data_IF_488109358690
#
_entry.id   IF_488109358690
#
_cell.length_a   1.000
_cell.length_b   1.000
_cell.length_c   1.000
_cell.angle_alpha   90.00
_cell.angle_beta   90.00
_cell.angle_gamma   90.00
#
_symmetry.space_group_name_H-M   'P 1'
#
loop_
_entity.id
_entity.type
_entity.pdbx_description
1 polymer ?
#
# COMPACT_ATOMS: atom_id res chain seq x y z
N UNK A 1 -32.63 -3.87 5.69
CA UNK A 1 -32.20 -5.21 6.11
C UNK A 1 -31.20 -6.28 5.26
N UNK A 2 -32.13 -6.48 3.77
CA UNK A 2 -31.35 -7.37 3.11
C UNK A 2 -29.85 -7.56 2.63
N UNK A 3 -29.38 -6.54 2.75
CA UNK A 3 -27.68 -6.42 2.55
C UNK A 3 -26.65 -6.72 2.97
N UNK A 4 -26.94 -6.82 4.63
CA UNK A 4 -25.61 -7.07 5.24
C UNK A 4 -25.47 -8.51 5.39
N UNK A 5 -26.42 -9.52 5.23
CA UNK A 5 -26.13 -11.11 4.94
C UNK A 5 -25.71 -11.18 3.72
N UNK A 6 -25.84 -10.73 2.64
CA UNK A 6 -25.17 -10.79 1.56
C UNK A 6 -23.83 -10.55 1.53
N UNK A 7 -22.91 -9.55 2.49
CA UNK A 7 -22.30 -9.04 3.31
C UNK A 7 -21.14 -9.80 3.79
N UNK A 8 -22.01 -10.34 4.63
CA UNK A 8 -21.58 -11.80 5.58
C UNK A 8 -20.78 -12.90 5.36
N UNK A 9 -21.59 -13.30 4.10
CA UNK A 9 -21.01 -14.90 3.48
C UNK A 9 -20.09 -14.10 2.39
N UNK A 10 -19.90 -13.06 1.40
CA UNK A 10 -18.79 -12.96 1.11
C UNK A 10 -17.68 -12.46 1.71
N UNK A 11 -17.73 -11.96 2.50
CA UNK A 11 -16.49 -11.78 3.46
C UNK A 11 -15.48 -13.09 4.02
N UNK A 12 -16.34 -14.20 3.99
CA UNK A 12 -16.48 -15.77 3.87
C UNK A 12 -15.73 -16.49 2.89
N UNK A 13 -15.64 -16.04 1.84
CA UNK A 13 -15.52 -16.56 0.39
C UNK A 13 -14.35 -15.76 -0.70
N UNK A 14 -13.99 -14.69 -0.11
CA UNK A 14 -13.09 -13.67 -0.86
C UNK A 14 -12.03 -12.91 -0.37
N UNK A 15 -10.89 -13.22 -0.88
CA UNK A 15 -9.26 -12.70 -0.19
C UNK A 15 -9.66 -11.16 -0.58
N UNK A 16 -10.82 -10.23 0.13
CA UNK A 16 -10.62 -8.82 -0.26
C UNK A 16 -11.29 -7.97 0.98
N UNK A 17 -11.01 -6.70 0.62
CA UNK A 17 -10.78 -5.56 1.52
C UNK A 17 -12.11 -5.44 2.67
N UNK A 18 -12.97 -6.51 2.26
CA UNK A 18 -14.27 -6.85 3.37
C UNK A 18 -13.75 -7.37 4.27
N UNK A 19 -12.50 -8.14 4.14
CA UNK A 19 -12.00 -9.22 5.09
C UNK A 19 -11.12 -8.59 5.95
N UNK A 20 -10.45 -7.50 5.76
CA UNK A 20 -9.65 -6.48 6.52
C UNK A 20 -10.74 -5.83 7.53
N UNK A 21 -11.85 -5.04 6.71
CA UNK A 21 -12.81 -4.47 7.46
C UNK A 21 -13.14 -5.43 8.55
N UNK A 22 -13.84 -6.14 8.06
CA UNK A 22 -14.35 -7.66 9.27
C UNK A 22 -13.38 -7.91 10.74
N UNK A 23 -12.16 -7.88 10.06
CA UNK A 23 -10.86 -8.27 10.86
C UNK A 23 -10.73 -7.04 12.02
N UNK A 24 -10.91 -5.77 10.84
CA UNK A 24 -10.60 -4.41 12.09
C UNK A 24 -12.19 -4.40 13.10
N UNK A 25 -12.97 -4.49 12.64
CA UNK A 25 -14.15 -4.58 14.14
C UNK A 25 -13.98 -5.45 14.74
N UNK A 26 -13.86 -6.59 14.11
CA UNK A 26 -13.45 -7.81 15.37
C UNK A 26 -12.28 -7.18 16.55
N UNK A 27 -11.51 -6.71 16.01
CA UNK A 27 -10.02 -6.19 16.86
C UNK A 27 -10.90 -5.20 17.35
N UNK A 28 -11.77 -4.17 17.16
CA UNK A 28 -11.60 -3.11 17.99
C UNK A 28 -12.81 -3.69 18.72
N UNK A 29 -13.97 -4.80 18.32
CA UNK A 29 -14.47 -4.92 19.72
C UNK A 29 -14.20 -5.72 20.31
N UNK A 30 -13.16 -6.88 20.14
CA UNK A 30 -12.09 -7.01 21.65
C UNK A 30 -11.51 -6.03 22.15
N UNK A 31 -10.59 -5.76 21.66
CA UNK A 31 -10.09 -4.68 22.20
C UNK A 31 -10.98 -3.48 23.71
N UNK A 32 -11.75 -2.73 23.08
CA UNK A 32 -12.88 -2.26 23.60
C UNK A 32 -13.73 -2.78 24.38
N UNK A 33 -13.64 -4.46 24.57
CA UNK A 33 -14.44 -5.17 25.39
C UNK A 33 -13.68 -5.53 26.51
N UNK A 34 -12.33 -5.85 26.26
CA UNK A 34 -11.13 -5.93 27.11
C UNK A 34 -10.69 -5.06 27.94
N UNK A 35 -10.51 -3.88 26.87
CA UNK A 35 -10.78 -2.21 28.01
C UNK A 35 -11.59 -2.10 29.03
N UNK A 36 -12.94 -1.86 28.52
CA UNK A 36 -14.09 -2.02 29.41
C UNK A 36 -13.94 -3.14 30.68
N UNK A 37 -13.79 -4.00 30.34
CA UNK A 37 -13.63 -5.05 31.39
C UNK A 37 -12.47 -4.89 32.54
N UNK A 38 -11.28 -4.46 31.88
CA UNK A 38 -10.46 -3.87 33.20
C UNK A 38 -11.00 -3.07 33.83
N UNK A 39 -11.74 -1.43 33.17
CA UNK A 39 -11.71 -0.56 33.82
C UNK A 39 -12.68 -0.69 34.64
N UNK A 40 -14.22 -1.70 34.52
CA UNK A 40 -14.55 -1.52 35.34
C UNK A 40 -14.44 -2.89 36.24
N UNK A 41 -14.30 -3.86 36.07
CA UNK A 41 -14.31 -4.85 37.48
C UNK A 41 -12.44 -4.88 38.08
N UNK A 42 -12.04 -4.10 37.91
CA UNK A 42 -10.55 -4.02 37.93
C UNK A 42 -10.03 -3.21 39.10
N UNK A 43 -10.92 -1.92 38.19
CA UNK A 43 -10.76 -0.06 38.99
C UNK A 43 -11.76 0.21 39.68
N UNK A 44 -12.59 -0.22 39.47
CA UNK A 44 -13.65 0.25 40.09
C UNK A 44 -14.49 1.68 39.64
N UNK A 45 -14.46 1.71 37.66
CA UNK A 45 -14.15 3.07 37.65
C UNK A 45 -15.52 3.51 37.58
N UNK A 46 -15.96 4.57 37.98
CA UNK A 46 -16.79 5.88 37.89
C UNK A 46 -17.68 5.62 36.21
N UNK A 47 -16.33 6.23 35.65
CA UNK A 47 -17.04 6.22 34.15
C UNK A 47 -15.70 5.06 33.20
N UNK A 48 -15.91 4.55 32.87
CA UNK A 48 -15.05 3.26 32.58
C UNK A 48 -14.87 3.71 31.08
N UNK A 49 -16.03 4.62 30.57
CA UNK A 49 -16.23 4.83 28.92
C UNK A 49 -15.33 5.17 28.30
N UNK A 50 -13.80 5.58 28.97
CA UNK A 50 -12.96 6.07 28.21
C UNK A 50 -11.61 4.95 27.99
N UNK A 51 -11.70 3.92 28.85
CA UNK A 51 -10.53 2.69 28.08
C UNK A 51 -11.02 2.71 26.67
N UNK A 52 -12.18 2.13 26.68
CA UNK A 52 -12.46 0.99 25.17
C UNK A 52 -12.54 2.55 24.52
N UNK A 53 -13.19 3.34 24.25
CA UNK A 53 -12.71 5.41 23.59
C UNK A 53 -11.22 4.78 22.89
N UNK A 54 -10.28 4.87 24.24
CA UNK A 54 -8.85 5.29 24.12
C UNK A 54 -8.30 4.03 22.95
N UNK A 55 -8.74 2.85 23.24
CA UNK A 55 -8.77 1.20 22.80
C UNK A 55 -8.49 1.23 21.64
N UNK A 56 -10.49 1.77 20.75
CA UNK A 56 -10.47 2.10 19.73
C UNK A 56 -9.60 2.87 18.67
N UNK A 57 -9.43 4.45 19.35
CA UNK A 57 -8.47 5.23 18.33
C UNK A 57 -7.19 4.78 18.70
N UNK A 58 -6.56 4.10 19.32
CA UNK A 58 -5.07 3.86 19.07
C UNK A 58 -5.13 2.27 18.18
N UNK A 59 -5.78 1.63 17.36
CA UNK A 59 -6.37 0.91 16.65
C UNK A 59 -6.12 1.56 15.10
N UNK A 60 -4.61 1.74 14.84
CA UNK A 60 -4.36 2.07 13.69
C UNK A 60 -3.97 0.64 12.81
N UNK A 61 -3.64 1.06 11.70
CA UNK A 61 -3.28 0.09 10.37
C UNK A 61 -1.84 -0.26 10.84
N UNK A 62 -0.90 0.43 11.33
CA UNK A 62 0.94 0.44 11.27
C UNK A 62 0.85 0.07 12.92
N UNK A 63 2.15 -0.53 13.15
CA UNK A 63 2.45 -0.54 14.83
C UNK A 63 3.11 0.76 14.77
N UNK A 64 4.07 0.66 13.81
CA UNK A 64 5.10 2.09 14.06
C UNK A 64 4.47 3.45 14.29
N UNK A 65 3.45 3.62 13.10
CA UNK A 65 2.54 4.74 13.74
C UNK A 65 1.43 4.89 14.69
N UNK A 66 1.01 3.50 14.97
CA UNK A 66 0.62 3.37 16.06
C UNK A 66 1.07 3.68 17.33
N UNK A 67 1.93 3.55 17.75
CA UNK A 67 2.91 3.95 19.07
C UNK A 67 3.14 5.10 18.95
N UNK A 68 3.59 6.10 17.83
CA UNK A 68 3.62 7.43 17.66
C UNK A 68 2.19 8.22 17.77
N UNK A 69 0.92 8.02 16.95
CA UNK A 69 -0.25 8.38 16.89
C UNK A 69 -0.62 8.50 18.65
N UNK A 70 -0.45 7.30 19.28
CA UNK A 70 -0.82 6.57 20.23
C UNK A 70 -0.20 7.98 21.11
N UNK A 71 1.27 7.76 21.57
CA UNK A 71 1.89 8.70 22.17
C UNK A 71 1.64 9.98 22.01
N UNK A 72 0.69 10.83 21.10
CA UNK A 72 0.43 11.78 20.67
C UNK A 72 -1.08 12.03 21.18
N UNK A 73 -1.73 11.20 21.05
CA UNK A 73 -3.40 11.06 21.94
C UNK A 73 -3.16 11.29 23.06
N UNK A 74 -1.91 10.55 23.98
CA UNK A 74 -2.35 10.19 25.24
C UNK A 74 -1.39 11.93 25.98
N UNK A 75 -0.84 12.25 24.89
CA UNK A 75 0.04 13.73 25.39
C UNK A 75 -1.71 14.89 25.16
N UNK A 76 -2.16 14.65 23.94
CA UNK A 76 -3.43 15.58 23.84
C UNK A 76 -4.49 15.18 25.08
N UNK A 77 -4.70 14.13 25.72
CA UNK A 77 -5.44 13.78 26.48
C UNK A 77 -4.69 14.25 27.48
N UNK A 78 -3.83 14.54 28.34
CA UNK A 78 -2.82 14.93 29.32
C UNK A 78 -2.99 16.49 29.47
N UNK A 79 -2.54 16.85 28.12
CA UNK A 79 -3.38 17.96 27.81
C UNK A 79 -4.41 18.92 28.22
N UNK A 80 -5.24 18.37 27.86
CA UNK A 80 -6.85 18.80 27.96
C UNK A 80 -7.11 18.78 29.54
N UNK A 81 -7.14 17.29 29.57
CA UNK A 81 -7.20 17.30 31.28
C UNK A 81 -6.61 18.11 32.13
N UNK A 82 -4.99 18.67 31.72
CA UNK A 82 -4.28 19.44 32.70
C UNK A 82 -4.78 20.93 32.20
N UNK A 83 -5.86 21.38 31.25
CA UNK A 83 -6.20 22.91 31.09
C UNK A 83 -7.39 22.85 32.07
N UNK A 84 -7.89 21.82 31.85
CA UNK A 84 -9.30 21.83 32.27
C UNK A 84 -9.03 21.98 34.04
N UNK A 85 -8.43 21.00 34.94
CA UNK A 85 -7.48 21.23 36.00
C UNK A 85 -7.12 22.36 36.62
N UNK A 86 -6.57 22.77 35.68
CA UNK A 86 -6.05 24.16 36.03
C UNK A 86 -6.79 25.67 36.34
N UNK A 87 -8.19 25.54 35.17
CA UNK A 87 -9.25 26.42 35.25
C UNK A 87 -10.10 26.01 35.86
N UNK A 88 -10.47 24.72 36.03
CA UNK A 88 -11.64 23.97 37.11
C UNK A 88 -10.76 24.76 38.33
N UNK A 89 -9.57 24.45 39.10
CA UNK A 89 -9.16 24.70 40.47
C UNK A 89 -9.12 26.51 40.50
N UNK A 90 -9.02 27.20 40.08
CA UNK A 90 -8.89 28.42 40.13
C UNK A 90 -10.07 29.54 39.61
N UNK A 91 -10.82 29.04 38.51
CA UNK A 91 -12.40 30.04 38.13
C UNK A 91 -13.65 29.49 38.49
N UNK A 92 -13.49 27.98 38.93
CA UNK A 92 -14.47 26.73 39.30
C UNK A 92 -15.35 26.38 38.14
N UNK A 93 -16.71 25.88 38.37
CA UNK A 93 -17.50 24.97 37.37
C UNK A 93 -18.67 26.24 36.66
N UNK A 94 -18.01 27.48 35.59
CA UNK A 94 -18.95 28.70 35.25
C UNK A 94 -18.74 28.48 34.09
N UNK A 95 -20.22 28.83 33.27
CA UNK A 95 -19.34 29.31 32.30
C UNK A 95 -18.99 29.21 31.31
N UNK A 96 -17.95 30.92 31.83
CA UNK A 96 -17.40 31.72 31.61
C UNK A 96 -15.74 30.57 31.53
N UNK A 97 -15.68 29.23 32.61
CA UNK A 97 -14.64 28.55 32.74
C UNK A 97 -14.83 27.60 31.44
N UNK A 98 -15.84 27.32 31.27
CA UNK A 98 -16.22 26.27 30.35
C UNK A 98 -15.65 26.91 28.90
N UNK A 99 -15.91 28.17 28.56
CA UNK A 99 -15.37 28.68 27.16
C UNK A 99 -14.17 29.19 27.44
N UNK A 100 -13.68 29.28 28.36
CA UNK A 100 -12.33 29.66 28.76
C UNK A 100 -11.02 28.59 28.73
N UNK A 101 -11.87 27.27 28.83
CA UNK A 101 -11.37 25.75 28.63
C UNK A 101 -11.60 25.55 26.98
N UNK A 102 -12.32 25.81 26.29
CA UNK A 102 -12.54 25.53 25.06
C UNK A 102 -12.01 26.40 24.24
N UNK A 103 -11.82 27.55 24.42
CA UNK A 103 -10.34 28.54 23.69
C UNK A 103 -9.40 28.21 24.14
N UNK A 104 -9.09 27.73 24.88
CA UNK A 104 -7.44 26.93 25.30
C UNK A 104 -7.16 25.88 24.45
N UNK A 105 -8.41 24.72 24.89
CA UNK A 105 -7.78 23.67 24.53
C UNK A 105 -7.80 23.62 23.07
N UNK A 106 -9.19 24.28 22.23
CA UNK A 106 -9.19 24.42 20.64
C UNK A 106 -7.18 24.93 20.39
N UNK A 107 -7.29 25.86 21.24
CA UNK A 107 -5.98 26.74 20.37
C UNK A 107 -4.52 26.06 20.36
N UNK A 108 -4.11 24.92 21.94
CA UNK A 108 -3.69 24.21 22.19
C UNK A 108 -3.76 22.64 20.94
N UNK A 109 -4.80 22.25 20.88
CA UNK A 109 -5.15 21.89 19.55
C UNK A 109 -4.49 21.47 18.37
N UNK A 110 -3.98 23.38 17.79
CA UNK A 110 -3.81 23.30 16.81
C UNK A 110 -2.17 23.55 16.48
N UNK A 111 -1.57 22.77 17.75
CA UNK A 111 -0.15 22.82 18.17
C UNK A 111 0.44 21.55 16.58
N UNK A 112 1.59 22.17 15.94
CA UNK A 112 1.30 20.84 14.79
C UNK A 112 2.44 19.19 15.71
N UNK A 113 2.70 19.88 16.56
CA UNK A 113 3.23 18.73 17.52
C UNK A 113 2.55 17.24 17.93
N UNK A 114 1.05 17.75 17.72
CA UNK A 114 0.01 16.87 18.09
C UNK A 114 -0.89 16.03 17.00
N UNK A 115 -0.36 16.97 15.94
CA UNK A 115 -0.58 16.39 14.28
C UNK A 115 -1.88 15.90 14.11
N UNK A 116 -2.53 14.94 13.38
CA UNK A 116 -3.46 14.60 13.89
C UNK A 116 -4.65 14.47 15.20
N UNK A 117 -3.93 14.30 16.13
CA UNK A 117 -4.41 14.32 17.61
C UNK A 117 -5.27 15.08 18.40
N UNK A 118 -4.85 16.43 17.21
CA UNK A 118 -4.93 18.18 17.87
C UNK A 118 -6.47 17.69 18.71
N UNK A 119 -7.67 17.93 17.88
CA UNK A 119 -8.95 17.71 17.90
C UNK A 119 -9.00 16.69 19.67
N UNK A 120 -8.05 16.00 19.10
CA UNK A 120 -8.97 15.52 21.20
C UNK A 120 -8.11 15.96 22.43
N UNK A 121 -7.56 17.54 22.27
CA UNK A 121 -7.24 18.01 23.24
C UNK A 121 -8.59 18.72 23.99
N UNK A 122 -9.27 19.43 23.18
CA UNK A 122 -10.63 19.70 23.10
C UNK A 122 -11.72 18.65 23.81
N UNK A 123 -12.10 17.64 23.32
CA UNK A 123 -12.38 16.30 23.79
C UNK A 123 -11.96 15.57 24.75
N UNK A 124 -11.25 15.69 25.59
CA UNK A 124 -10.99 15.28 26.68
C UNK A 124 -10.41 16.27 27.70
N UNK A 125 -11.07 17.59 27.68
CA UNK A 125 -10.84 18.97 28.24
C UNK A 125 -12.26 18.92 28.27
N UNK A 126 -13.26 18.75 27.88
CA UNK A 126 -14.57 19.08 27.85
C UNK A 126 -15.19 17.60 28.76
N UNK A 127 -14.75 16.21 28.19
CA UNK A 127 -15.28 15.19 29.24
C UNK A 127 -14.48 15.84 30.95
N UNK A 128 -13.85 15.69 31.03
CA UNK A 128 -12.50 16.27 32.09
C UNK A 128 -13.60 17.90 33.12
N UNK A 129 -14.30 18.43 31.82
CA UNK A 129 -14.97 19.59 32.66
C UNK A 129 -16.19 18.70 33.11
N UNK A 130 -17.43 18.51 32.08
CA UNK A 130 -17.91 17.60 32.55
C UNK A 130 -17.76 16.30 33.87
N UNK A 131 -17.12 15.90 34.28
CA UNK A 131 -16.48 14.87 35.50
C UNK A 131 -16.04 15.88 36.38
N UNK A 132 -15.66 16.95 35.96
CA UNK A 132 -15.30 17.69 37.04
C UNK A 132 -16.12 18.59 38.28
N UNK A 133 -17.29 18.51 37.05
CA UNK A 133 -18.57 19.68 37.50
C UNK A 133 -19.96 18.62 38.47
N UNK A 134 -19.01 17.15 38.42
CA UNK A 134 -20.65 16.16 38.44
C UNK A 134 -19.36 15.71 39.96
N UNK A 135 -18.13 16.42 40.24
CA UNK A 135 -17.62 15.43 41.74
C UNK A 135 -18.02 16.60 42.60
N UNK A 136 -18.50 15.68 43.78
CA UNK A 136 -19.01 16.60 45.00
C UNK A 136 -17.66 17.50 46.18
N UNK A 137 -16.28 16.60 46.09
CA UNK A 137 -15.03 17.24 46.90
C UNK A 137 -14.39 17.18 46.28
N UNK A 138 -13.08 18.27 46.63
CA UNK A 138 -11.97 18.49 45.56
C UNK A 138 -11.04 17.30 45.89
N UNK A 139 -10.97 16.29 46.62
CA UNK A 139 -10.73 15.18 46.70
C UNK A 139 -10.94 14.37 45.67
N UNK A 140 -12.12 14.26 45.53
CA UNK A 140 -12.74 13.85 44.21
C UNK A 140 -12.81 14.07 42.54
N UNK A 141 -12.29 15.47 42.97
CA UNK A 141 -11.99 16.29 41.53
C UNK A 141 -10.95 15.98 41.17
N UNK A 142 -9.84 15.61 41.89
CA UNK A 142 -8.40 15.01 41.43
C UNK A 142 -8.25 13.73 41.44
N UNK A 143 -8.95 13.07 42.28
CA UNK A 143 -8.82 11.42 41.51
C UNK A 143 -9.60 11.31 40.50
N UNK A 144 -10.54 11.65 39.93
CA UNK A 144 -11.66 11.61 38.82
C UNK A 144 -10.57 12.08 37.21
N UNK A 145 -9.87 13.04 37.75
CA UNK A 145 -9.07 13.77 36.59
C UNK A 145 -7.59 13.17 35.92
N UNK A 146 -7.66 12.44 37.04
CA UNK A 146 -5.94 11.52 36.62
C UNK A 146 -6.79 9.98 36.52
N UNK A 147 -7.72 9.96 37.22
CA UNK A 147 -8.62 8.33 36.45
C UNK A 147 -8.71 8.56 34.91
N UNK A 148 -9.24 9.78 34.39
CA UNK A 148 -9.52 9.47 32.96
C UNK A 148 -7.86 9.36 32.19
N UNK A 149 -6.94 9.73 32.68
CA UNK A 149 -5.37 9.84 32.24
C UNK A 149 -5.10 8.07 32.34
N UNK A 150 -5.51 7.54 33.78
CA UNK A 150 -4.88 5.86 33.88
C UNK A 150 -5.79 5.05 32.74
N UNK A 151 -7.13 5.41 32.21
CA UNK A 151 -8.11 4.88 31.69
C UNK A 151 -7.98 4.79 30.21
N UNK A 152 -7.31 5.73 29.90
CA UNK A 152 -6.37 6.48 28.84
C UNK A 152 -5.20 5.36 28.37
N UNK A 153 -4.97 5.97 29.43
CA UNK A 153 -3.41 4.37 29.34
C UNK A 153 -3.52 3.21 29.36
N UNK A 154 -4.76 2.58 29.98
CA UNK A 154 -5.08 1.40 29.75
C UNK A 154 -5.81 0.97 28.43
N UNK A 155 -6.58 1.77 28.40
CA UNK A 155 -6.92 2.01 26.93
C UNK A 155 -6.00 1.49 25.38
N UNK A 156 -5.17 2.52 25.43
CA UNK A 156 -3.92 2.54 24.69
C UNK A 156 -3.12 1.32 24.50
N UNK A 157 -3.18 1.13 26.17
CA UNK A 157 -2.20 -0.34 25.95
C UNK A 157 -2.65 -1.36 25.44
N UNK A 158 -4.06 -1.94 26.11
CA UNK A 158 -4.90 -2.71 25.68
C UNK A 158 -4.90 -2.85 23.72
N UNK A 159 -5.25 -1.59 23.38
CA UNK A 159 -5.56 -1.53 21.89
C UNK A 159 -3.87 -1.95 21.44
N UNK A 160 -2.99 -1.04 22.11
CA UNK A 160 -1.72 -1.91 21.31
C UNK A 160 -1.32 -3.04 21.23
N UNK A 161 -2.01 -3.76 22.61
CA UNK A 161 -1.58 -5.21 22.65
C UNK A 161 -2.40 -6.29 22.35
N UNK A 162 -3.64 -5.86 21.83
CA UNK A 162 -4.62 -6.72 20.65
C UNK A 162 -4.28 -5.84 19.61
N UNK A 163 -4.17 -4.84 18.77
CA UNK A 163 -3.17 -4.78 17.84
C UNK A 163 -1.85 -5.69 17.34
N UNK A 164 -1.19 -5.91 18.42
CA UNK A 164 0.18 -6.59 18.30
C UNK A 164 -0.26 -8.06 18.17
N UNK A 165 -1.11 -8.70 18.83
CA UNK A 165 -1.60 -10.03 18.97
C UNK A 165 -2.24 -10.36 18.09
N UNK A 166 -3.69 -9.86 17.08
CA UNK A 166 -4.01 -10.67 16.54
C UNK A 166 -3.98 -9.94 15.07
N UNK A 167 -2.97 -10.34 14.73
CA UNK A 167 -1.94 -9.93 13.11
C UNK A 167 -2.15 -8.58 13.47
N UNK A 168 -1.00 -7.83 13.07
CA UNK A 168 -0.57 -6.54 12.32
C UNK A 168 -1.13 -6.78 10.65
N UNK A 169 -1.90 -6.01 10.48
CA UNK A 169 -1.91 -5.71 8.95
C UNK A 169 -1.04 -5.55 8.25
N UNK A 170 -0.08 -7.59 7.68
CA UNK A 170 1.45 -7.20 7.57
C UNK A 170 1.01 -6.70 6.01
N UNK A 171 1.25 -5.17 5.81
CA UNK A 171 1.34 -4.79 4.36
C UNK A 171 2.15 -5.42 3.31
N UNK A 172 2.28 -6.43 3.52
CA UNK A 172 2.32 -7.94 1.95
C UNK A 172 1.59 -7.62 0.94
N UNK A 173 0.43 -7.02 1.61
CA UNK A 173 -0.50 -6.48 0.46
C UNK A 173 0.13 -4.95 -0.27
N UNK A 174 0.72 -3.91 0.41
CA UNK A 174 0.50 -2.82 -0.56
C UNK A 174 2.32 -3.15 -1.49
N UNK A 175 2.79 -3.74 -0.96
CA UNK A 175 4.05 -3.98 -1.87
C UNK A 175 3.44 -5.16 -2.93
N UNK A 176 3.06 -5.97 -2.81
CA UNK A 176 1.99 -7.15 -3.45
C UNK A 176 0.90 -6.05 -4.54
N UNK A 177 0.16 -4.96 -3.79
CA UNK A 177 -0.94 -4.19 -4.63
C UNK A 177 0.30 -3.13 -5.37
N UNK A 178 1.22 -2.41 -5.18
CA UNK A 178 1.95 -2.05 -6.21
C UNK A 178 2.61 -2.77 -7.28
N UNK A 179 2.91 -4.10 -6.91
CA UNK A 179 3.48 -4.88 -8.18
C UNK A 179 2.32 -4.87 -8.67
N UNK A 180 1.00 -5.32 -8.16
CA UNK A 180 0.00 -5.80 -9.54
C UNK A 180 -0.48 -4.81 -10.36
N UNK A 181 -0.46 -3.65 -9.97
CA UNK A 181 -0.43 -1.78 -10.29
C UNK A 181 0.39 -2.26 -11.74
N UNK A 182 1.83 -2.38 -11.04
CA UNK A 182 3.05 -2.08 -12.06
C UNK A 182 3.04 -3.02 -13.30
N UNK A 183 2.12 -4.39 -13.22
CA UNK A 183 2.05 -5.60 -13.80
C UNK A 183 1.07 -4.76 -14.65
N UNK A 184 -0.22 -4.76 -14.19
CA UNK A 184 -1.17 -4.09 -14.87
C UNK A 184 -1.41 -3.10 -16.31
N UNK A 185 -0.16 -2.14 -15.38
CA UNK A 185 0.05 -0.87 -16.71
C UNK A 185 0.81 -1.70 -17.43
N UNK A 186 1.99 -2.53 -17.25
CA UNK A 186 2.62 -3.01 -18.39
C UNK A 186 1.99 -3.94 -19.23
N UNK A 187 1.13 -5.20 -18.84
CA UNK A 187 -0.12 -5.52 -19.53
C UNK A 187 -0.71 -4.90 -20.53
N UNK A 188 -1.28 -3.45 -19.78
CA UNK A 188 -2.24 -2.48 -20.58
C UNK A 188 -1.41 -2.00 -21.48
N UNK A 189 -0.24 -1.59 -22.01
CA UNK A 189 0.82 -1.07 -22.64
C UNK A 189 1.20 -2.22 -23.83
N UNK A 190 1.45 -3.22 -23.43
CA UNK A 190 1.52 -4.47 -23.86
C UNK A 190 0.68 -4.94 -24.66
N UNK A 191 -0.39 -5.18 -24.52
CA UNK A 191 -1.83 -4.90 -25.36
C UNK A 191 -1.67 -4.05 -26.50
N UNK A 192 -1.78 -2.87 -25.93
CA UNK A 192 -2.16 -1.65 -26.89
C UNK A 192 -0.92 -1.78 -27.99
N UNK A 193 0.19 -1.99 -27.76
CA UNK A 193 1.08 -2.22 -28.72
C UNK A 193 0.90 -3.28 -29.19
N UNK A 194 0.80 -3.83 -29.38
CA UNK A 194 0.49 -5.52 -29.86
C UNK A 194 -0.74 -4.97 -30.81
N UNK A 195 -2.11 -4.39 -30.71
CA UNK A 195 -3.23 -4.08 -31.42
C UNK A 195 -2.42 -2.95 -32.36
N UNK A 196 -1.74 -1.99 -32.10
CA UNK A 196 -1.08 -1.10 -33.32
C UNK A 196 -0.25 -1.59 -33.92
N UNK A 197 0.61 -2.55 -33.74
CA UNK A 197 1.09 -3.21 -34.51
C UNK A 197 1.21 -4.39 -35.57
N UNK A 198 -0.33 -4.81 -34.86
CA UNK A 198 -0.67 -5.91 -36.11
C UNK A 198 -1.39 -5.00 -36.99
N UNK A 199 -2.44 -4.14 -36.60
CA UNK A 199 -3.38 -3.20 -37.14
C UNK A 199 -2.27 -2.08 -38.36
N UNK A 200 -0.75 -1.96 -37.90
CA UNK A 200 -0.37 -1.46 -38.72
C UNK A 200 -1.00 0.31 -38.68
N UNK A 201 -1.80 0.44 -37.24
CA UNK A 201 -1.90 1.59 -37.05
C UNK A 201 -1.23 2.58 -36.00
N UNK A 202 -0.07 2.55 -36.38
CA UNK A 202 0.92 3.28 -35.39
C UNK A 202 1.14 4.82 -36.60
N UNK A 203 -0.08 5.59 -36.12
CA UNK A 203 -0.46 7.14 -35.95
C UNK A 203 0.70 7.84 -34.94
N UNK A 204 0.55 9.15 -35.22
CA UNK A 204 1.42 9.99 -34.01
C UNK A 204 0.75 10.28 -32.71
N UNK A 205 -0.49 10.07 -32.71
CA UNK A 205 -1.58 10.33 -31.78
C UNK A 205 -1.44 8.48 -30.42
N UNK A 206 -0.97 7.50 -31.03
CA UNK A 206 -0.92 6.31 -30.58
C UNK A 206 0.53 6.29 -30.21
N UNK A 207 1.51 6.32 -31.09
CA UNK A 207 2.71 6.53 -30.83
C UNK A 207 2.65 7.80 -29.43
N UNK A 208 2.39 8.54 -29.38
CA UNK A 208 2.31 9.55 -28.08
C UNK A 208 1.72 8.94 -26.76
N UNK A 209 0.63 8.28 -27.36
CA UNK A 209 -0.36 7.15 -26.34
C UNK A 209 0.60 6.35 -25.60
N UNK A 210 1.60 5.79 -26.13
CA UNK A 210 2.57 4.55 -25.94
C UNK A 210 3.87 5.15 -25.11
N UNK A 211 3.87 6.11 -25.42
CA UNK A 211 5.42 7.09 -24.65
C UNK A 211 4.52 7.76 -23.40
N UNK A 212 3.53 8.36 -23.30
CA UNK A 212 2.39 8.26 -22.08
C UNK A 212 2.27 7.10 -21.15
N UNK A 213 2.24 6.42 -21.69
CA UNK A 213 1.96 4.90 -20.95
C UNK A 213 3.02 4.55 -20.05
N UNK A 214 4.51 4.25 -20.93
CA UNK A 214 5.40 4.37 -20.48
C UNK A 214 6.35 4.91 -19.70
N UNK A 215 6.08 6.37 -19.37
CA UNK A 215 6.15 7.03 -18.00
C UNK A 215 5.44 6.39 -16.85
N UNK A 216 3.73 6.44 -17.26
CA UNK A 216 3.01 5.85 -16.05
C UNK A 216 3.64 4.81 -15.48
N UNK A 217 4.42 3.71 -16.40
CA UNK A 217 4.32 2.45 -16.00
C UNK A 217 5.83 2.91 -15.11
N UNK A 218 7.04 3.25 -15.73
CA UNK A 218 7.94 3.80 -15.11
C UNK A 218 7.77 4.51 -13.40
N UNK A 219 6.51 5.28 -13.46
CA UNK A 219 5.91 5.94 -12.26
C UNK A 219 5.23 4.92 -11.22
N UNK A 220 4.71 3.90 -11.46
CA UNK A 220 4.42 2.49 -11.14
C UNK A 220 5.31 1.73 -10.30
N UNK A 221 6.48 1.97 -11.07
CA UNK A 221 7.66 1.23 -10.04
C UNK A 221 8.22 2.17 -9.01
N UNK A 222 8.36 3.69 -9.20
CA UNK A 222 8.32 4.20 -7.73
C UNK A 222 7.58 4.39 -6.58
N UNK A 223 6.26 3.95 -7.47
CA UNK A 223 5.02 3.52 -6.11
C UNK A 223 5.61 2.65 -5.36
N UNK A 224 5.88 1.19 -6.19
CA UNK A 224 6.02 0.05 -5.79
C UNK A 224 7.32 -0.43 -5.06
N UNK A 225 8.25 1.02 -5.13
CA UNK A 225 9.70 1.17 -4.54
C UNK A 225 9.21 1.21 -3.14
N UNK A 226 8.38 2.75 -3.19
CA UNK A 226 8.34 3.38 -2.11
C UNK A 226 7.24 2.50 -0.85
N UNK A 227 6.44 1.86 -1.56
CA UNK A 227 5.77 0.69 -0.87
C UNK A 227 6.04 -0.44 -0.34
N UNK A 228 6.79 -0.77 -0.94
CA UNK A 228 7.94 -2.17 -0.35
C UNK A 228 9.15 -1.34 1.24
N UNK A 229 9.33 -0.10 0.84
CA UNK A 229 10.45 0.25 1.91
C UNK A 229 9.86 0.75 3.01
N UNK A 230 8.69 1.38 2.84
CA UNK A 230 7.42 1.28 3.66
C UNK A 230 7.17 0.12 4.43
N UNK A 231 7.18 -0.65 4.05
CA UNK A 231 6.86 -2.13 4.43
C UNK A 231 7.62 -2.92 5.25
N UNK A 232 9.40 -2.64 4.17
CA UNK A 232 10.29 -3.10 5.32
C UNK A 232 10.91 -2.35 6.84
N UNK A 233 10.41 -1.13 6.71
CA UNK A 233 10.66 -0.27 7.78
C UNK A 233 9.59 -0.52 8.87
N UNK A 234 8.52 -1.36 8.85
CA UNK A 234 7.32 -1.28 9.74
C UNK A 234 7.77 -2.74 10.08
N UNK A 235 8.65 -3.66 9.21
CA UNK A 235 9.08 -5.02 10.18
C UNK A 235 9.87 -4.50 10.68
N UNK A 236 11.14 -3.81 10.43
CA UNK A 236 12.26 -3.88 11.71
C UNK A 236 11.47 -3.32 12.66
N UNK A 237 10.43 -2.94 12.90
CA UNK A 237 9.92 -2.11 14.22
C UNK A 237 8.88 -2.94 15.15
N UNK A 238 8.97 -4.34 14.45
CA UNK A 238 7.74 -4.99 15.31
C UNK A 238 8.57 -5.87 16.14
N UNK A 239 7.78 -6.04 17.46
CA UNK A 239 8.68 -6.69 17.99
C UNK A 239 8.70 -7.91 18.35
N UNK A 240 7.62 -8.82 17.39
CA UNK A 240 7.84 -10.10 17.33
C UNK A 240 8.55 -10.58 15.91
N UNK A 241 9.59 -10.19 15.52
CA UNK A 241 11.03 -10.56 14.66
C UNK A 241 11.63 -11.49 15.77
N UNK A 242 11.17 -11.38 17.20
CA UNK A 242 11.99 -12.58 18.11
C UNK A 242 11.28 -13.77 18.06
N UNK A 243 10.37 -14.46 17.79
CA UNK A 243 9.55 -15.41 17.22
C UNK A 243 10.01 -16.29 16.17
N UNK A 244 10.67 -17.52 16.91
CA UNK A 244 10.98 -18.46 15.79
C UNK A 244 10.05 -18.55 14.07
N UNK A 245 8.35 -17.94 14.42
CA UNK A 245 7.98 -18.92 13.21
C UNK A 245 7.84 -18.06 12.43
N UNK A 246 8.16 -16.48 12.28
CA UNK A 246 8.33 -15.70 11.15
C UNK A 246 9.50 -15.04 10.65
N UNK A 247 10.11 -15.90 9.93
CA UNK A 247 10.84 -15.47 8.69
C UNK A 247 11.02 -14.86 7.72
N UNK A 248 10.12 -13.76 8.07
CA UNK A 248 9.75 -12.82 7.06
C UNK A 248 10.86 -12.01 6.37
N UNK A 249 11.96 -11.14 6.70
CA UNK A 249 12.78 -11.31 6.22
C UNK A 249 13.98 -11.78 5.04
N UNK A 250 13.39 -13.35 4.80
CA UNK A 250 13.25 -14.17 3.61
C UNK A 250 12.54 -13.50 2.35
N UNK A 251 11.66 -13.10 2.77
CA UNK A 251 10.52 -12.30 1.46
C UNK A 251 10.70 -11.33 1.29
N UNK A 252 11.26 -10.57 1.94
CA UNK A 252 11.34 -8.72 1.33
C UNK A 252 12.40 -8.83 0.27
N UNK A 253 13.37 -10.00 1.26
CA UNK A 253 14.34 -9.69 -0.22
C UNK A 253 14.07 -10.34 -1.19
N UNK A 254 13.45 -11.27 -1.15
CA UNK A 254 13.06 -12.09 -2.61
C UNK A 254 11.49 -10.70 -3.84
N UNK A 255 10.82 -9.88 -2.85
CA UNK A 255 10.24 -9.04 -3.59
C UNK A 255 10.68 -7.79 -4.20
N UNK A 256 12.43 -7.50 -3.58
CA UNK A 256 13.03 -6.55 -3.88
C UNK A 256 13.66 -7.25 -5.03
N UNK A 257 14.24 -8.42 -5.05
CA UNK A 257 14.92 -9.08 -6.38
C UNK A 257 13.67 -8.78 -7.58
N UNK A 258 12.63 -9.73 -7.20
CA UNK A 258 11.47 -9.73 -8.30
C UNK A 258 11.17 -7.85 -9.00
N UNK A 259 10.88 -6.80 -7.99
CA UNK A 259 10.75 -5.76 -8.14
C UNK A 259 11.94 -5.11 -9.12
N UNK A 260 13.10 -5.44 -8.43
CA UNK A 260 14.48 -5.05 -9.63
C UNK A 260 14.64 -5.42 -10.90
N UNK A 261 13.76 -6.74 -11.11
CA UNK A 261 14.09 -7.14 -12.41
C UNK A 261 12.88 -6.71 -12.90
N UNK A 262 11.59 -6.39 -12.72
CA UNK A 262 10.77 -5.46 -13.82
C UNK A 262 10.98 -4.58 -13.32
N UNK A 263 12.07 -3.84 -12.68
CA UNK A 263 12.24 -2.43 -12.96
C UNK A 263 13.36 -2.54 -14.26
N UNK A 264 13.84 -2.97 -14.41
CA UNK A 264 15.00 -3.01 -15.78
C UNK A 264 13.67 -3.64 -16.88
N UNK A 265 12.92 -4.42 -16.93
CA UNK A 265 11.84 -4.46 -18.11
C UNK A 265 11.08 -3.42 -18.41
N UNK A 266 10.98 -2.54 -17.47
CA UNK A 266 10.31 -1.36 -17.77
C UNK A 266 10.89 -0.18 -18.37
N UNK A 267 12.33 0.17 -17.94
CA UNK A 267 13.09 0.43 -18.28
C UNK A 267 13.39 0.50 -19.65
N UNK A 268 13.29 -0.86 -20.01
CA UNK A 268 13.48 -1.46 -21.73
C UNK A 268 12.15 -1.23 -22.37
N UNK A 269 10.95 -1.54 -21.64
CA UNK A 269 9.71 -0.79 -22.33
C UNK A 269 9.67 0.68 -22.80
N UNK A 270 10.17 1.65 -22.02
CA UNK A 270 9.88 2.99 -21.89
C UNK A 270 10.82 3.70 -22.81
N UNK A 271 12.50 2.37 -23.42
CA UNK A 271 13.06 2.78 -24.25
C UNK A 271 12.40 2.48 -25.84
N UNK A 272 11.95 1.26 -25.82
CA UNK A 272 11.00 0.57 -26.40
C UNK A 272 10.47 1.60 -27.51
N UNK A 273 9.56 2.15 -26.62
CA UNK A 273 7.88 3.23 -26.69
C UNK A 273 8.50 4.05 -27.30
N UNK A 274 9.49 5.24 -27.08
CA UNK A 274 10.27 6.10 -27.37
C UNK A 274 11.19 6.20 -28.52
N UNK A 275 11.92 4.73 -28.92
CA UNK A 275 12.42 4.45 -30.17
C UNK A 275 11.01 4.37 -31.24
N UNK A 276 9.92 3.95 -30.93
CA UNK A 276 8.46 3.84 -31.96
C UNK A 276 8.17 5.09 -31.82
N UNK A 277 8.19 6.05 -30.96
CA UNK A 277 7.57 7.38 -31.28
C UNK A 277 8.74 8.34 -31.94
N UNK A 278 9.83 8.05 -32.19
CA UNK A 278 10.72 8.42 -32.94
C UNK A 278 10.76 7.57 -34.56
N UNK A 279 10.70 6.57 -34.46
CA UNK A 279 10.30 5.96 -35.90
C UNK A 279 9.44 6.69 -37.50
N UNK A 280 8.35 7.18 -36.33
CA UNK A 280 7.33 7.62 -37.19
C UNK A 280 7.45 9.02 -38.21
N UNK A 281 8.53 9.82 -37.11
CA UNK A 281 8.96 11.36 -37.78
C UNK A 281 9.90 10.84 -39.05
N UNK A 282 10.52 9.56 -39.33
CA UNK A 282 11.26 9.41 -40.23
C UNK A 282 10.20 8.62 -41.79
N UNK A 283 9.81 7.61 -41.82
CA UNK A 283 9.22 6.91 -42.92
C UNK A 283 7.62 6.80 -43.30
N UNK A 284 7.32 6.96 -44.25
CA UNK A 284 6.03 6.34 -44.96
C UNK A 284 5.68 4.81 -44.44
N UNK A 285 4.86 4.39 -43.94
CA UNK A 285 4.48 2.97 -43.08
C UNK A 285 4.32 1.65 -43.76
N UNK A 286 4.67 2.24 -45.25
CA UNK A 286 3.74 0.70 -46.02
C UNK A 286 4.71 -0.34 -46.39
N UNK A 287 6.19 -0.38 -46.12
CA UNK A 287 6.80 -0.94 -46.34
C UNK A 287 7.57 -2.98 -45.64
N UNK A 288 6.56 -2.70 -44.23
CA UNK A 288 7.20 -3.41 -43.07
C UNK A 288 6.14 -3.70 -42.35
N UNK A 289 4.76 -4.18 -43.05
CA UNK A 289 4.32 -5.22 -41.95
C UNK A 289 4.26 -6.21 -41.86
N UNK A 290 5.03 -7.54 -42.71
CA UNK A 290 5.60 -8.41 -41.68
C UNK A 290 6.25 -8.55 -40.79
N UNK A 291 7.14 -7.59 -40.50
CA UNK A 291 7.68 -7.27 -39.32
C UNK A 291 7.22 -6.53 -38.35
N UNK A 292 5.86 -5.94 -38.50
CA UNK A 292 5.54 -5.37 -37.59
C UNK A 292 4.56 -6.59 -36.86
N UNK A 293 3.81 -7.29 -37.61
CA UNK A 293 3.46 -8.33 -37.68
C UNK A 293 3.92 -9.17 -36.36
N UNK A 294 5.05 -9.54 -36.92
CA UNK A 294 6.08 -10.74 -35.72
C UNK A 294 5.75 -9.60 -34.50
N UNK A 295 6.30 -8.55 -34.53
CA UNK A 295 6.77 -7.93 -33.44
C UNK A 295 5.08 -7.66 -32.45
N UNK A 296 3.84 -7.46 -33.38
CA UNK A 296 2.69 -7.92 -32.64
C UNK A 296 2.67 -8.93 -31.80
N UNK A 297 3.10 -9.93 -32.48
CA UNK A 297 3.07 -11.31 -31.71
C UNK A 297 4.12 -11.50 -30.50
N UNK A 298 5.20 -10.91 -30.92
CA UNK A 298 6.07 -10.32 -29.91
C UNK A 298 5.47 -10.14 -28.42
N UNK A 299 5.35 -8.59 -28.68
CA UNK A 299 4.40 -7.79 -27.94
C UNK A 299 2.94 -8.32 -26.96
N UNK A 300 2.44 -9.76 -27.27
CA UNK A 300 1.18 -10.66 -26.68
C UNK A 300 1.78 -11.48 -26.20
N UNK A 301 3.10 -12.05 -26.82
CA UNK A 301 3.47 -12.95 -25.77
C UNK A 301 4.03 -12.42 -24.30
N UNK A 302 5.01 -10.80 -24.90
CA UNK A 302 5.29 -10.03 -23.16
C UNK A 302 4.11 -9.86 -22.33
N UNK A 303 2.68 -9.16 -22.57
CA UNK A 303 1.99 -9.26 -22.26
C UNK A 303 1.32 -10.56 -21.66
N UNK A 304 1.50 -11.53 -21.74
CA UNK A 304 0.99 -12.75 -21.44
C UNK A 304 1.68 -12.88 -20.30
N UNK A 305 3.00 -12.64 -20.00
CA UNK A 305 4.05 -12.72 -19.06
C UNK A 305 3.54 -12.07 -18.17
N UNK A 306 2.82 -10.76 -18.41
CA UNK A 306 2.84 -9.38 -17.49
C UNK A 306 1.49 -9.84 -16.60
N UNK A 307 0.22 -10.52 -17.60
CA UNK A 307 -1.06 -11.07 -16.69
C UNK A 307 -0.68 -12.34 -15.77
N UNK A 308 0.69 -13.20 -16.26
CA UNK A 308 0.46 -13.77 -14.58
C UNK A 308 0.97 -13.31 -13.82
N UNK A 309 2.18 -12.47 -14.22
CA UNK A 309 2.59 -11.29 -12.73
C UNK A 309 1.67 -10.53 -12.23
N UNK A 310 0.05 -10.46 -12.89
CA UNK A 310 -0.90 -9.93 -12.30
C UNK A 310 -1.65 -10.54 -11.54
N UNK A 311 -1.54 -12.10 -11.68
CA UNK A 311 -2.66 -12.99 -10.90
C UNK A 311 -1.47 -13.94 -9.68
N UNK A 312 -0.18 -13.27 -9.24
CA UNK A 312 0.78 -13.87 -8.74
C UNK A 312 -0.09 -13.79 -7.24
N UNK A 313 -0.49 -14.95 -6.33
CA UNK A 313 -0.25 -15.16 -4.81
C UNK A 313 0.47 -15.72 -4.20
N UNK A 314 0.68 -15.92 -2.98
CA UNK A 314 1.63 -16.19 -2.45
C UNK A 314 1.30 -18.10 -2.49
N UNK A 315 0.01 -18.01 -2.30
CA UNK A 315 -0.44 -19.63 -2.16
C UNK A 315 -0.40 -20.46 -3.66
N UNK A 316 -0.12 -19.65 -5.08
CA UNK A 316 0.17 -20.59 -5.97
C UNK A 316 1.40 -20.16 -6.72
N UNK A 317 2.34 -19.16 -6.27
CA UNK A 317 3.55 -18.92 -6.74
C UNK A 317 4.11 -20.75 -7.70
N UNK A 318 4.35 -21.86 -7.23
CA UNK A 318 4.88 -22.37 -7.69
C UNK A 318 4.34 -23.11 -9.14
N UNK A 319 2.93 -22.82 -9.31
CA UNK A 319 2.14 -23.59 -10.62
C UNK A 319 2.26 -22.06 -11.49
N UNK A 320 2.56 -20.89 -10.83
CA UNK A 320 2.24 -19.84 -11.58
C UNK A 320 4.51 -19.77 -12.22
N UNK A 321 5.00 -20.12 -11.54
CA UNK A 321 6.39 -20.27 -11.83
C UNK A 321 6.44 -21.15 -13.21
N UNK A 322 5.81 -22.11 -13.46
CA UNK A 322 5.69 -22.94 -14.43
C UNK A 322 5.15 -22.38 -15.56
N UNK A 323 4.19 -21.93 -15.83
CA UNK A 323 3.61 -20.94 -16.75
C UNK A 323 4.57 -20.03 -17.55
N UNK A 324 4.77 -19.04 -16.24
CA UNK A 324 5.96 -18.07 -16.87
C UNK A 324 7.54 -19.11 -17.41
N UNK A 325 7.55 -19.87 -17.07
CA UNK A 325 8.24 -20.24 -17.94
C UNK A 325 8.32 -20.91 -19.62
N UNK A 326 6.91 -20.71 -19.38
CA UNK A 326 6.36 -22.09 -20.80
C UNK A 326 6.15 -20.30 -21.49
N UNK A 327 5.42 -19.45 -21.17
CA UNK A 327 5.34 -18.37 -21.87
C UNK A 327 6.77 -17.42 -22.47
N UNK A 328 7.61 -17.47 -21.35
CA UNK A 328 9.03 -17.29 -21.69
C UNK A 328 9.29 -17.72 -22.92
N UNK A 329 9.36 -19.15 -22.64
CA UNK A 329 9.89 -19.84 -24.02
C UNK A 329 9.05 -19.76 -25.81
N UNK A 330 8.06 -19.44 -25.21
CA UNK A 330 7.05 -19.01 -26.46
C UNK A 330 7.38 -17.47 -27.00
N UNK A 331 7.59 -16.40 -26.16
CA UNK A 331 7.96 -15.32 -26.12
C UNK A 331 9.69 -15.28 -27.12
N UNK A 332 10.54 -16.22 -26.61
CA UNK A 332 11.60 -16.66 -27.59
C UNK A 332 11.60 -16.73 -28.64
N UNK A 333 10.69 -17.76 -28.76
CA UNK A 333 10.51 -18.11 -30.08
C UNK A 333 9.72 -17.10 -31.37
N UNK A 334 8.45 -15.81 -30.69
CA UNK A 334 8.43 -14.71 -31.17
C UNK A 334 9.17 -13.66 -31.41
N UNK A 335 10.26 -13.55 -30.85
CA UNK A 335 11.46 -12.71 -30.82
C UNK A 335 12.53 -13.40 -32.07
N UNK A 336 12.50 -14.90 -32.03
CA UNK A 336 13.02 -15.33 -33.31
C UNK A 336 12.53 -15.11 -34.74
N UNK A 337 11.08 -15.41 -34.52
CA UNK A 337 10.19 -14.82 -35.76
C UNK A 337 10.43 -13.03 -36.15
N UNK A 338 10.45 -12.33 -35.28
CA UNK A 338 10.79 -10.60 -35.26
C UNK A 338 12.31 -11.20 -36.35
N UNK A 339 12.87 -11.12 -35.56
CA UNK A 339 14.66 -11.36 -36.25
C UNK A 339 14.63 -12.11 -38.11
N UNK A 340 13.99 -13.12 -37.82
CA UNK A 340 13.75 -13.46 -39.70
C UNK A 340 13.06 -12.74 -40.41
N UNK A 341 12.23 -12.12 -39.64
CA UNK A 341 11.06 -11.41 -40.52
C UNK A 341 12.33 -9.77 -40.82
N UNK A 342 13.12 -9.42 -40.14
CA UNK A 342 14.00 -8.60 -40.61
C UNK A 342 14.92 -9.05 -41.36
N UNK A 343 15.25 -9.87 -41.18
CA UNK A 343 16.82 -10.38 -42.15
C UNK A 343 16.24 -10.88 -43.47
N UNK A 344 15.00 -11.71 -43.73
CA UNK A 344 14.02 -11.97 -45.13
C UNK A 344 14.08 -10.61 -45.96
N UNK A 345 13.40 -9.56 -44.80
CA UNK A 345 12.99 -8.37 -45.75
C UNK A 345 14.50 -7.32 -45.62
N UNK A 346 15.35 -7.76 -45.77
CA UNK A 346 17.12 -7.46 -46.26
C UNK A 346 16.46 -5.76 -45.20
N UNK A 347 16.60 -5.50 -44.18
CA UNK A 347 15.78 -4.28 -43.30
C UNK A 347 17.64 -3.99 -43.12
N UNK A 348 17.29 -2.35 -43.31
CA UNK A 348 18.92 -1.96 -43.14
C UNK A 348 18.80 -1.82 -41.76
N UNK A 349 19.97 -2.70 -40.79
CA UNK A 349 20.10 -2.57 -39.13
C UNK A 349 21.24 -1.63 -38.74
N UNK A 350 22.07 -1.32 -39.74
CA UNK A 350 23.19 -0.94 -39.50
C UNK A 350 23.56 0.63 -39.96
N UNK A 351 22.06 1.07 -40.80
CA UNK A 351 21.79 2.39 -40.76
C UNK A 351 21.03 2.98 -39.54
N UNK A 352 22.20 3.98 -39.11
CA UNK A 352 22.04 4.55 -37.84
C UNK A 352 20.79 5.88 -38.43
N UNK A 353 20.40 5.86 -39.05
CA UNK A 353 19.34 6.95 -39.51
C UNK A 353 18.04 6.11 -39.58
N UNK A 354 18.03 4.85 -39.57
CA UNK A 354 16.84 4.07 -39.79
C UNK A 354 16.62 3.66 -38.52
N UNK A 355 15.27 3.62 -37.83
CA UNK A 355 14.97 3.36 -36.78
C UNK A 355 14.52 1.59 -36.07
N UNK A 356 14.43 0.74 -37.38
CA UNK A 356 14.68 -0.68 -37.36
C UNK A 356 15.77 -1.34 -36.34
N UNK A 357 16.91 -0.97 -36.90
CA UNK A 357 18.11 -1.78 -35.98
C UNK A 357 17.99 -1.18 -34.35
N UNK A 358 17.36 -0.30 -33.98
CA UNK A 358 16.86 0.17 -32.78
C UNK A 358 15.69 -1.12 -31.92
N UNK A 359 14.73 -0.98 -32.84
CA UNK A 359 13.28 -1.69 -32.62
C UNK A 359 14.10 -3.57 -31.78
N UNK A 360 14.84 -3.65 -33.14
CA UNK A 360 15.27 -5.24 -32.91
C UNK A 360 16.08 -5.58 -31.92
N UNK A 361 17.23 -4.83 -31.43
CA UNK A 361 18.26 -4.66 -30.16
C UNK A 361 17.50 -3.96 -29.11
N UNK A 362 16.32 -3.22 -29.21
CA UNK A 362 15.59 -3.32 -27.84
C UNK A 362 14.52 -4.65 -27.74
N UNK A 363 13.98 -5.01 -28.51
CA UNK A 363 13.20 -6.25 -27.95
C UNK A 363 14.12 -7.52 -28.04
N UNK A 364 15.33 -7.56 -28.21
CA UNK A 364 15.97 -8.53 -27.63
C UNK A 364 16.91 -8.16 -26.28
N UNK A 365 17.08 -6.84 -26.20
CA UNK A 365 16.92 -6.47 -24.66
C UNK A 365 15.53 -6.94 -23.57
N UNK A 366 14.72 -6.42 -24.22
CA UNK A 366 13.38 -6.70 -23.55
C UNK A 366 13.30 -8.24 -23.09
N UNK A 367 13.37 -9.44 -24.18
CA UNK A 367 13.15 -10.74 -24.03
C UNK A 367 14.41 -11.03 -23.20
N UNK A 368 15.64 -10.83 -22.96
CA UNK A 368 16.53 -11.03 -21.86
C UNK A 368 16.59 -10.43 -20.75
N UNK A 369 15.30 -8.84 -20.02
CA UNK A 369 14.83 -8.84 -18.97
C UNK A 369 13.74 -9.51 -18.47
N UNK A 370 12.63 -9.52 -19.44
CA UNK A 370 11.82 -10.50 -19.04
C UNK A 370 11.79 -12.01 -18.32
N UNK A 371 13.16 -12.56 -18.97
CA UNK A 371 13.56 -13.88 -19.00
C UNK A 371 14.30 -13.39 -17.64
N UNK A 372 15.06 -12.85 -17.12
CA UNK A 372 15.93 -12.33 -15.48
C UNK A 372 15.03 -12.25 -14.93
N UNK A 373 13.64 -11.69 -15.48
CA UNK A 373 12.38 -11.49 -14.32
C UNK A 373 11.44 -12.94 -13.91
N UNK A 374 11.75 -14.22 -14.97
CA UNK A 374 11.08 -15.49 -14.46
C UNK A 374 12.20 -15.95 -14.06
N UNK A 375 13.66 -16.03 -14.14
CA UNK A 375 14.61 -16.78 -13.58
C UNK A 375 14.31 -16.17 -11.99
N UNK A 376 14.56 -15.05 -11.68
CA UNK A 376 14.48 -14.54 -10.28
C UNK A 376 13.01 -15.13 -9.74
N UNK A 377 11.88 -14.86 -10.56
CA UNK A 377 10.60 -15.46 -9.67
C UNK A 377 10.78 -16.75 -9.25
N UNK A 378 11.05 -17.36 -10.04
CA UNK A 378 11.42 -19.19 -10.07
C UNK A 378 12.39 -19.20 -8.93
N UNK A 379 14.12 -18.65 -8.87
CA UNK A 379 14.20 -18.89 -7.62
C UNK A 379 13.80 -17.98 -5.87
N UNK A 380 12.76 -17.38 -5.91
CA UNK A 380 11.93 -16.93 -5.18
C UNK A 380 10.65 -17.92 -5.12
N UNK A 381 10.42 -18.91 -5.77
CA UNK A 381 9.19 -19.92 -5.55
C UNK A 381 10.15 -20.72 -5.02
N UNK A 382 11.29 -21.27 -5.19
CA UNK A 382 12.37 -22.26 -4.27
C UNK A 382 12.96 -21.84 -2.93
#
# INVERSE_FOLDING_TARGET
>A
MRGGWTWLRRAAGSSGHERDTVLLIGKCVLASTLSWWIAHAVLDATSPAFAPFSAVLTMNVTVSQSLRQTLRYVAAVVVGVGVQAVIGFTAGPDLFAFALVGAIALSLGQWHRLGEQGPQVATAAFFAFSTYTAAATNGDRVAQLGQIILLVLIGCGIGLVVNLCIVPPLRYRSAEQGLHVLAREMESLLDDMADGLCSGDVDADRADRWVTAGERVQAAVGQARAGLDMAESSVRLNPRRFLPAHRSHLTFTRYRQSLSAMERAVYQLASLTRALGRWRDTENTYTYGPALAAYSDFAACLRDIAHVITELDADSLADQTATMCELATTAQEALRKVLDAADRNGLPLADASRPYGALIVEATRLMEEFQNTCDVLKDTAA
#
